data_IF_512659202244
#
_entry.id   IF_512659202244
#
_cell.length_a   1.000
_cell.length_b   1.000
_cell.length_c   1.000
_cell.angle_alpha   90.00
_cell.angle_beta   90.00
_cell.angle_gamma   90.00
#
_symmetry.space_group_name_H-M   'P 1'
#
loop_
_entity.id
_entity.type
_entity.pdbx_description
1 polymer ?
#
# COMPACT_ATOMS: atom_id res chain seq x y z
N UNK A 1 -4.77 -1.29 21.59
CA UNK A 1 -5.86 -1.67 21.68
C UNK A 1 -7.31 -1.61 20.70
N UNK A 2 -7.31 -0.31 20.57
CA UNK A 2 -8.55 -0.18 19.42
C UNK A 2 -8.36 -1.51 18.16
N UNK A 3 -7.69 -1.29 17.62
CA UNK A 3 -6.88 -2.44 16.46
C UNK A 3 -7.47 -3.83 17.01
N UNK A 4 -7.45 -3.87 18.09
CA UNK A 4 -8.07 -5.34 18.81
C UNK A 4 -9.36 -5.93 18.67
N UNK A 5 -10.11 -4.45 19.33
CA UNK A 5 -11.51 -4.81 19.49
C UNK A 5 -12.16 -4.47 18.29
N UNK A 6 -11.71 -3.53 17.39
CA UNK A 6 -12.24 -3.41 16.24
C UNK A 6 -12.27 -4.94 15.10
N UNK A 7 -11.42 -5.44 14.94
CA UNK A 7 -10.72 -6.86 14.41
C UNK A 7 -11.89 -7.73 15.19
N UNK A 8 -11.93 -7.99 16.24
CA UNK A 8 -13.03 -8.86 16.74
C UNK A 8 -14.29 -8.13 16.35
N UNK A 9 -15.19 -7.04 16.57
CA UNK A 9 -15.69 -6.82 16.46
C UNK A 9 -16.53 -6.97 15.03
N UNK A 10 -15.46 -6.66 13.86
CA UNK A 10 -15.56 -6.97 12.98
C UNK A 10 -15.46 -8.27 11.98
N UNK A 11 -15.19 -9.46 13.27
CA UNK A 11 -15.24 -10.60 12.95
C UNK A 11 -16.68 -11.36 13.08
N UNK A 12 -16.79 -12.35 11.68
CA UNK A 12 -17.91 -13.04 11.53
C UNK A 12 -17.91 -14.01 13.09
N UNK A 13 -17.24 -14.86 13.69
CA UNK A 13 -17.59 -15.31 14.96
C UNK A 13 -18.45 -14.48 15.85
N UNK A 14 -17.81 -13.07 15.84
CA UNK A 14 -18.05 -12.20 17.05
C UNK A 14 -20.20 -11.87 16.55
N UNK A 15 -19.92 -11.87 15.27
CA UNK A 15 -21.30 -11.70 14.64
C UNK A 15 -22.19 -12.56 15.05
N UNK A 16 -21.68 -13.79 14.79
CA UNK A 16 -22.59 -15.46 14.81
C UNK A 16 -22.86 -15.70 16.73
N UNK A 17 -21.58 -15.57 17.68
CA UNK A 17 -22.21 -15.76 18.85
C UNK A 17 -22.62 -13.99 19.66
N UNK A 18 -22.79 -13.21 19.22
CA UNK A 18 -23.68 -12.10 19.69
C UNK A 18 -25.03 -12.14 19.30
N UNK A 19 -25.11 -12.86 18.13
CA UNK A 19 -26.64 -12.62 17.13
C UNK A 19 -27.09 -14.10 18.49
N UNK A 20 -26.45 -15.18 18.73
CA UNK A 20 -27.34 -16.18 19.31
C UNK A 20 -26.94 -16.25 20.74
N UNK A 21 -26.45 -15.13 21.25
CA UNK A 21 -26.36 -14.65 22.63
C UNK A 21 -27.93 -14.24 22.86
N UNK A 22 -28.46 -12.93 22.16
CA UNK A 22 -29.55 -11.97 22.24
C UNK A 22 -30.65 -13.24 22.06
N UNK A 23 -30.59 -13.76 20.84
CA UNK A 23 -31.73 -14.97 20.91
C UNK A 23 -31.86 -15.99 22.28
N UNK A 24 -31.07 -16.63 22.71
CA UNK A 24 -30.97 -17.07 23.79
C UNK A 24 -31.93 -16.27 25.11
N UNK A 25 -31.11 -14.78 24.64
CA UNK A 25 -31.61 -13.98 26.33
C UNK A 25 -33.31 -13.52 25.99
N UNK A 26 -33.76 -13.09 24.75
CA UNK A 26 -34.94 -12.96 24.56
C UNK A 26 -35.53 -14.22 25.06
N UNK A 27 -35.63 -15.84 24.38
CA UNK A 27 -36.15 -16.66 24.28
C UNK A 27 -36.28 -17.26 26.00
N UNK A 28 -35.04 -17.43 26.92
CA UNK A 28 -35.55 -17.30 28.45
C UNK A 28 -36.53 -15.96 28.47
N UNK A 29 -36.09 -15.07 28.74
CA UNK A 29 -37.01 -13.94 29.35
C UNK A 29 -38.40 -14.22 28.94
N UNK A 30 -38.89 -14.75 27.72
CA UNK A 30 -40.32 -15.03 27.63
C UNK A 30 -40.47 -15.96 28.07
N UNK A 31 -39.92 -17.06 27.84
CA UNK A 31 -40.02 -18.17 28.49
C UNK A 31 -40.72 -18.10 29.92
N UNK A 32 -39.62 -17.80 30.73
CA UNK A 32 -39.47 -17.34 32.16
C UNK A 32 -40.80 -16.82 33.08
N UNK A 33 -41.73 -17.45 33.87
CA UNK A 33 -42.90 -16.96 34.82
C UNK A 33 -42.17 -15.55 35.37
N UNK A 34 -40.82 -15.56 35.88
CA UNK A 34 -40.57 -14.45 36.61
C UNK A 34 -39.14 -14.05 35.92
N UNK A 35 -38.93 -12.90 34.29
CA UNK A 35 -38.33 -12.50 33.48
C UNK A 35 -37.61 -11.74 34.16
N UNK A 36 -36.25 -11.81 34.34
CA UNK A 36 -35.26 -10.93 34.38
C UNK A 36 -35.34 -9.37 33.59
N UNK A 37 -35.48 -9.25 32.37
CA UNK A 37 -35.66 -8.43 31.95
C UNK A 37 -36.60 -8.33 30.89
N UNK A 38 -38.16 -7.94 31.61
CA UNK A 38 -39.36 -8.48 30.53
C UNK A 38 -39.39 -7.57 28.84
N UNK A 39 -40.28 -7.81 28.62
CA UNK A 39 -40.54 -7.01 27.02
C UNK A 39 -40.63 -5.34 27.46
N UNK A 40 -40.03 -4.71 26.96
CA UNK A 40 -39.68 -4.67 26.09
C UNK A 40 -37.47 -4.85 25.83
N UNK A 41 -37.57 -5.64 27.19
CA UNK A 41 -36.14 -6.01 27.18
C UNK A 41 -35.37 -4.43 27.43
N UNK A 42 -35.19 -3.37 28.69
CA UNK A 42 -34.90 -2.30 28.54
C UNK A 42 -33.05 -2.59 29.15
N UNK A 43 -33.04 -3.68 29.62
CA UNK A 43 -31.25 -3.71 29.95
C UNK A 43 -30.73 -4.54 29.01
N UNK A 44 -31.41 -5.32 27.86
CA UNK A 44 -30.73 -5.82 26.69
C UNK A 44 -30.25 -4.71 25.86
N UNK A 45 -31.39 -4.03 25.18
CA UNK A 45 -31.28 -2.59 24.77
C UNK A 45 -29.73 -1.80 25.51
N UNK A 46 -30.31 -1.40 26.99
CA UNK A 46 -29.10 -0.47 27.45
C UNK A 46 -27.76 -1.31 27.27
N UNK A 47 -27.51 -2.62 27.76
CA UNK A 47 -26.16 -3.25 27.14
C UNK A 47 -25.83 -3.12 25.53
N UNK A 48 -26.79 -3.19 24.76
CA UNK A 48 -26.25 -3.24 23.25
C UNK A 48 -26.04 -1.68 22.84
N UNK A 49 -26.49 -0.83 23.37
CA UNK A 49 -26.18 0.50 23.24
C UNK A 49 -25.05 0.98 23.88
N UNK A 50 -24.70 0.43 25.43
CA UNK A 50 -23.20 0.64 25.93
C UNK A 50 -22.19 -0.06 25.23
N UNK A 51 -22.48 -1.35 24.42
CA UNK A 51 -21.47 -1.94 23.70
C UNK A 51 -21.05 -0.84 21.99
N UNK A 52 -22.45 -0.49 21.56
CA UNK A 52 -22.42 0.27 20.23
C UNK A 52 -21.40 1.75 20.75
N UNK A 53 -21.25 2.32 21.68
CA UNK A 53 -21.17 3.43 22.26
C UNK A 53 -19.47 3.60 22.28
N UNK A 54 -18.77 2.36 22.87
CA UNK A 54 -17.60 1.62 22.67
C UNK A 54 -16.79 1.28 21.74
N UNK A 55 -17.83 0.27 20.78
CA UNK A 55 -17.14 -0.02 19.46
C UNK A 55 -17.29 0.55 18.74
N UNK A 56 -18.02 1.90 17.91
CA UNK A 56 -17.79 2.83 17.30
C UNK A 56 -16.67 3.75 17.38
N UNK A 57 -16.10 4.76 18.57
CA UNK A 57 -14.96 5.57 18.20
C UNK A 57 -13.61 4.07 18.49
N UNK A 58 -13.99 2.99 19.10
CA UNK A 58 -12.44 2.21 18.69
C UNK A 58 -11.98 1.89 17.25
N UNK A 59 -13.57 1.76 15.98
CA UNK A 59 -13.37 1.12 15.03
C UNK A 59 -12.95 2.88 14.44
N UNK A 60 -13.46 3.57 14.86
CA UNK A 60 -12.75 5.07 14.07
C UNK A 60 -11.38 5.26 14.25
N UNK A 61 -10.82 4.94 15.33
CA UNK A 61 -9.23 5.48 15.52
C UNK A 61 -8.67 4.16 14.88
N UNK A 62 -9.10 3.18 14.92
CA UNK A 62 -8.35 2.19 13.99
C UNK A 62 -8.45 2.12 12.39
N UNK A 63 -9.53 3.04 11.88
CA UNK A 63 -9.98 3.41 10.66
C UNK A 63 -8.52 4.75 10.04
N UNK A 64 -8.50 5.71 11.24
CA UNK A 64 -8.25 6.92 11.15
C UNK A 64 -5.88 6.79 11.03
N UNK A 65 -5.87 5.77 12.37
CA UNK A 65 -4.83 4.89 12.05
C UNK A 65 -4.34 4.21 10.79
N UNK A 66 -5.15 3.45 10.01
CA UNK A 66 -4.89 2.85 8.75
C UNK A 66 -5.05 3.80 7.97
N UNK A 67 -5.36 5.15 7.56
CA UNK A 67 -5.51 6.21 6.83
C UNK A 67 -4.10 6.76 6.50
N UNK A 68 -3.86 7.44 7.87
CA UNK A 68 -2.36 7.82 8.31
C UNK A 68 -1.38 6.99 7.89
N UNK A 69 -1.51 5.24 8.17
CA UNK A 69 -0.25 4.45 7.53
C UNK A 69 -0.43 4.31 6.33
N UNK A 70 -1.76 4.59 5.48
CA UNK A 70 -1.56 4.35 3.89
C UNK A 70 -0.97 5.52 3.19
N UNK A 71 -1.53 6.74 3.93
CA UNK A 71 -0.52 7.77 3.89
C UNK A 71 1.09 8.26 3.71
N UNK A 72 1.45 8.02 4.67
CA UNK A 72 3.00 7.62 5.04
C UNK A 72 3.55 6.57 4.07
N UNK A 73 2.62 5.80 3.32
CA UNK A 73 3.41 4.66 2.52
C UNK A 73 3.22 5.29 1.10
N UNK A 74 2.01 6.41 1.12
CA UNK A 74 2.02 6.89 -0.69
C UNK A 74 3.29 7.90 -0.43
N UNK A 75 3.41 8.65 0.71
CA UNK A 75 4.48 9.49 0.40
C UNK A 75 6.16 8.97 0.16
N UNK A 76 6.24 7.21 0.81
CA UNK A 76 7.55 6.86 0.43
C UNK A 76 7.67 6.68 -1.04
N UNK A 77 6.26 5.95 -1.47
CA UNK A 77 6.12 5.56 -3.00
C UNK A 77 6.48 5.94 -3.55
N UNK A 78 6.06 7.71 -3.63
CA UNK A 78 6.49 9.13 -4.06
C UNK A 78 7.93 9.46 -4.06
N UNK A 79 8.37 9.27 -2.70
CA UNK A 79 9.38 9.74 -2.76
C UNK A 79 10.70 8.84 -3.24
N UNK A 80 10.16 7.43 -3.11
CA UNK A 80 11.25 6.55 -4.04
C UNK A 80 10.98 6.62 -5.76
N UNK A 81 9.74 6.92 -6.04
CA UNK A 81 9.98 6.73 -7.76
C UNK A 81 10.48 8.56 -7.98
N UNK A 82 10.20 9.61 -7.30
CA UNK A 82 11.21 10.45 -7.86
C UNK A 82 12.86 10.36 -8.08
N UNK A 83 13.16 9.34 -6.99
CA UNK A 83 14.51 9.09 -7.02
C UNK A 83 14.79 8.41 -8.20
N UNK A 84 14.16 7.43 -8.36
CA UNK A 84 14.11 6.49 -9.71
C UNK A 84 13.73 7.12 -10.66
N UNK A 85 13.01 8.28 -10.87
CA UNK A 85 13.16 8.86 -12.30
C UNK A 85 14.60 9.77 -12.16
N UNK A 86 15.04 10.48 -11.42
CA UNK A 86 16.53 10.62 -11.38
C UNK A 86 17.19 10.15 -11.51
N UNK A 87 17.68 8.94 -10.85
CA UNK A 87 18.39 7.88 -11.19
C UNK A 87 18.18 7.45 -13.20
N UNK A 88 16.94 7.61 -13.30
CA UNK A 88 17.14 7.36 -14.68
C UNK A 88 17.77 8.63 -15.88
N UNK A 89 17.16 9.43 -15.43
CA UNK A 89 17.72 10.32 -16.27
C UNK A 89 19.27 11.02 -16.21
N UNK A 90 19.61 10.11 -14.73
CA UNK A 90 21.12 10.41 -14.78
C UNK A 90 22.04 9.45 -15.84
N UNK A 91 21.11 7.85 -15.60
CA UNK A 91 21.52 7.02 -16.79
C UNK A 91 21.63 7.37 -18.07
N UNK A 92 20.17 8.10 -18.51
CA UNK A 92 20.13 8.47 -19.97
C UNK A 92 21.39 9.16 -19.80
N UNK A 93 21.99 10.63 -19.69
CA UNK A 93 22.93 11.59 -19.55
C UNK A 93 24.27 10.55 -19.89
N UNK A 94 24.25 9.42 -18.86
CA UNK A 94 25.40 8.70 -18.89
C UNK A 94 25.81 8.03 -20.37
N UNK A 95 24.84 7.55 -21.00
CA UNK A 95 24.78 6.61 -21.80
C UNK A 95 24.83 7.47 -23.27
N UNK A 96 24.36 8.96 -23.29
CA UNK A 96 24.40 9.56 -24.23
C UNK A 96 25.82 9.98 -24.28
N UNK A 97 26.44 10.37 -23.23
CA UNK A 97 27.79 10.56 -22.97
C UNK A 97 29.29 9.40 -23.38
N UNK A 98 28.64 8.37 -23.22
CA UNK A 98 29.06 7.03 -23.74
C UNK A 98 29.28 6.78 -25.43
N UNK A 99 27.81 6.98 -25.61
CA UNK A 99 27.22 7.10 -27.39
C UNK A 99 28.31 8.06 -28.06
N UNK A 100 28.22 9.13 -27.53
CA UNK A 100 29.01 10.40 -28.07
C UNK A 100 31.16 10.11 -28.39
N UNK A 101 31.43 9.41 -27.11
CA UNK A 101 32.66 9.11 -27.62
C UNK A 101 32.91 8.32 -27.86
N UNK A 102 31.60 7.06 -27.73
CA UNK A 102 32.47 5.94 -28.55
C UNK A 102 32.18 5.89 -30.37
N UNK A 103 31.10 7.23 -30.67
CA UNK A 103 31.08 7.86 -32.04
C UNK A 103 32.15 8.68 -32.44
N UNK A 104 32.46 9.39 -31.62
CA UNK A 104 33.87 10.29 -31.75
C UNK A 104 35.01 9.14 -31.83
N UNK A 105 35.33 8.06 -30.82
CA UNK A 105 36.37 7.09 -31.52
C UNK A 105 36.30 6.50 -32.86
N UNK A 106 35.14 5.98 -32.67
CA UNK A 106 34.97 4.74 -34.46
C UNK A 106 35.18 5.82 -35.42
N UNK A 107 34.67 7.27 -35.66
CA UNK A 107 35.01 8.21 -36.69
C UNK A 107 36.42 8.13 -36.66
N UNK A 108 37.28 8.77 -35.89
CA UNK A 108 38.77 8.75 -35.78
C UNK A 108 39.59 7.43 -36.36
N UNK A 109 38.97 6.43 -35.88
CA UNK A 109 39.63 5.22 -37.02
C UNK A 109 39.54 5.02 -37.76
N UNK A 110 38.23 5.53 -38.49
CA UNK A 110 37.86 5.31 -39.87
C UNK A 110 38.61 6.43 -40.88
N UNK A 111 38.68 7.58 -40.19
CA UNK A 111 39.43 8.70 -40.55
C UNK A 111 40.65 8.16 -40.82
N UNK A 112 41.51 7.81 -39.84
CA UNK A 112 42.99 7.05 -40.11
C UNK A 112 43.28 5.89 -41.07
N UNK A 113 42.02 4.68 -40.89
CA UNK A 113 42.36 4.11 -41.97
C UNK A 113 42.47 4.18 -43.50
N UNK A 114 41.22 5.45 -43.95
CA UNK A 114 40.98 5.81 -44.75
C UNK A 114 42.41 6.91 -45.41
N UNK A 115 43.45 7.36 -44.18
CA UNK A 115 44.36 8.00 -44.87
C UNK A 115 45.10 7.18 -44.85
N UNK A 116 45.64 5.88 -44.14
CA UNK A 116 46.46 4.54 -44.71
C UNK A 116 46.01 4.48 -45.94
N UNK A 117 44.83 3.73 -46.03
CA UNK A 117 44.84 3.22 -47.34
C UNK A 117 45.12 4.86 -48.40
N UNK A 118 44.60 5.86 -48.45
CA UNK A 118 45.33 6.43 -49.38
C UNK A 118 47.28 6.97 -49.59
N UNK A 119 47.71 6.30 -48.60
CA UNK A 119 49.02 6.56 -48.47
C UNK A 119 49.45 5.37 -48.84
N UNK A 120 49.19 4.28 -48.92
CA UNK A 120 49.35 2.74 -49.26
C UNK A 120 49.22 3.31 -51.28
N UNK A 121 47.85 3.59 -51.87
CA UNK A 121 47.14 3.43 -52.94
C UNK A 121 48.51 4.60 -53.80
N UNK A 122 48.99 5.53 -53.03
CA UNK A 122 50.05 6.60 -53.48
C UNK A 122 51.35 6.09 -53.49
N UNK A 123 52.21 5.07 -52.49
CA UNK A 123 53.06 4.58 -53.03
C UNK A 123 53.28 3.17 -53.33
N UNK A 124 51.91 2.61 -53.82
CA UNK A 124 51.76 1.61 -54.81
C UNK A 124 51.79 1.40 -56.41
N UNK A 125 51.99 3.14 -56.72
CA UNK A 125 51.79 3.78 -58.00
C UNK A 125 53.31 4.66 -58.70
N UNK A 126 54.31 4.29 -57.92
CA UNK A 126 56.05 4.41 -57.75
C UNK A 126 56.28 3.07 -58.24
#
# INVERSE_FOLDING_TARGET
>A
MADRVAATVGSWRFIIIQSTLIVLWISWNTQTTSPWDPYPFILLNLMLSFQAAYTAPAIMMSQNRLAETDRRRADNDYEINVKAELEIELLHEKVDLLREQELKALSDSVHRLSKQIETLLTSGKS
#
